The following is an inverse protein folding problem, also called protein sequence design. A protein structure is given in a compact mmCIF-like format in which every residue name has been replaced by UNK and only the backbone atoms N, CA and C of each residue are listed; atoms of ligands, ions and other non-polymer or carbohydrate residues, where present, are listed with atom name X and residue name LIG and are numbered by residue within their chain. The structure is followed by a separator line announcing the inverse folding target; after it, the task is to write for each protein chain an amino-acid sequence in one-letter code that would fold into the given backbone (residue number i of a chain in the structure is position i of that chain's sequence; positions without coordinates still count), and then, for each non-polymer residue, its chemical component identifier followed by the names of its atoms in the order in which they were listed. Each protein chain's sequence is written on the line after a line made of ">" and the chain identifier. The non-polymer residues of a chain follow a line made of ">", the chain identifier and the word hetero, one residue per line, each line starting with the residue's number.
data_IF_165249177899
#
_entry.id   IF_165249177899
#
_cell.length_a   1.000
_cell.length_b   1.000
_cell.length_c   1.000
_cell.angle_alpha   90.00
_cell.angle_beta   90.00
_cell.angle_gamma   90.00
#
_symmetry.space_group_name_H-M   'P 1'
#
loop_
_entity.id
_entity.type
_entity.pdbx_description
1 polymer ?
#
# COMPACT_ATOMS: atom_id res chain seq x y z
N UNK A 1 -18.49 19.17 -6.41
CA UNK A 1 -16.81 19.36 -6.99
C UNK A 1 -16.84 18.31 -7.81
N UNK A 2 -16.59 17.58 -8.64
CA UNK A 2 -16.20 16.39 -9.15
C UNK A 2 -14.58 16.36 -9.45
N UNK A 3 -13.55 16.20 -8.69
CA UNK A 3 -12.38 16.03 -8.85
C UNK A 3 -11.61 15.12 -9.91
N UNK A 4 -10.70 15.99 -10.56
CA UNK A 4 -10.44 15.70 -12.22
C UNK A 4 -9.65 14.25 -12.15
N UNK A 5 -8.36 13.97 -11.08
CA UNK A 5 -7.89 13.08 -11.43
C UNK A 5 -7.43 12.41 -12.52
N UNK A 6 -6.45 14.03 -12.70
CA UNK A 6 -6.03 13.64 -14.58
C UNK A 6 -4.56 12.66 -14.05
N UNK A 7 -4.27 11.95 -15.13
CA UNK A 7 -2.99 11.27 -14.28
C UNK A 7 -3.22 10.34 -13.58
N UNK A 8 -4.56 9.89 -13.01
CA UNK A 8 -4.50 8.03 -12.21
C UNK A 8 -4.11 6.81 -12.96
N UNK A 9 -3.43 6.25 -12.81
CA UNK A 9 -3.38 4.38 -13.25
C UNK A 9 -4.23 3.70 -12.86
N UNK A 10 -4.82 3.10 -13.55
CA UNK A 10 -5.37 1.93 -13.64
C UNK A 10 -5.74 1.29 -12.74
N UNK A 11 -6.58 1.07 -11.74
CA UNK A 11 -6.44 0.40 -10.93
C UNK A 11 -7.49 -1.11 -11.25
N UNK A 12 -6.64 -2.31 -10.53
CA UNK A 12 -7.10 -3.66 -10.36
C UNK A 12 -7.63 -3.52 -9.39
N UNK A 13 -8.50 -5.01 -9.53
CA UNK A 13 -9.45 -5.74 -8.32
C UNK A 13 -10.62 -4.61 -8.26
N UNK A 14 -11.70 -4.74 -9.03
CA UNK A 14 -12.84 -3.63 -8.95
C UNK A 14 -13.65 -4.62 -9.96
N UNK A 15 -15.47 -4.40 -9.81
CA UNK A 15 -15.92 -5.10 -10.44
C UNK A 15 -17.48 -3.70 -10.61
N UNK A 16 -18.17 -3.70 -11.96
CA UNK A 16 -19.24 -2.90 -12.19
C UNK A 16 -20.15 -3.46 -11.34
N UNK A 17 -21.21 -3.13 -10.49
CA UNK A 17 -22.57 -3.35 -9.74
C UNK A 17 -23.91 -2.99 -10.28
N UNK A 18 -24.83 -3.63 -10.99
CA UNK A 18 -25.72 -3.53 -10.93
C UNK A 18 -26.53 -2.01 -10.95
N UNK A 19 -26.39 -1.49 -10.35
CA UNK A 19 -26.87 0.01 -9.84
C UNK A 19 -26.06 1.23 -10.65
N UNK A 20 -25.11 0.63 -11.18
CA UNK A 20 -23.34 1.46 -11.56
C UNK A 20 -22.47 1.92 -11.29
N UNK A 21 -22.38 1.68 -9.91
CA UNK A 21 -21.62 2.02 -8.63
C UNK A 21 -20.40 0.77 -9.22
N UNK A 22 -19.17 1.55 -8.89
CA UNK A 22 -17.61 0.52 -9.24
C UNK A 22 -17.59 -0.23 -7.70
N UNK A 23 -17.03 -1.55 -7.68
CA UNK A 23 -16.58 -1.76 -6.05
C UNK A 23 -15.54 -1.86 -6.49
N UNK A 24 -14.65 -1.61 -5.28
CA UNK A 24 -13.37 -1.88 -5.35
C UNK A 24 -13.13 -3.21 -4.16
N UNK A 25 -12.11 -3.87 -4.79
CA UNK A 25 -12.25 -5.42 -3.99
C UNK A 25 -11.22 -5.79 -3.69
N UNK A 26 -9.93 -4.68 -3.33
CA UNK A 26 -8.52 -4.76 -3.01
C UNK A 26 -8.74 -5.00 -1.71
N UNK A 27 -9.60 -4.58 -0.92
CA UNK A 27 -9.41 -4.90 0.46
C UNK A 27 -11.10 -5.01 1.08
N UNK A 28 -11.16 -6.16 2.17
CA UNK A 28 -11.89 -5.79 2.97
C UNK A 28 -13.07 -4.72 3.44
N UNK A 29 -13.09 -3.74 2.68
CA UNK A 29 -14.07 -2.51 2.92
C UNK A 29 -14.41 -2.42 1.83
N UNK A 30 -14.53 -2.95 0.42
CA UNK A 30 -15.16 -3.33 -0.68
C UNK A 30 -16.09 -1.94 -0.78
N UNK A 31 -15.63 -0.67 -1.08
CA UNK A 31 -15.99 0.45 -1.25
C UNK A 31 -16.79 0.19 -2.27
N UNK A 32 -18.16 1.02 -2.71
CA UNK A 32 -18.88 1.13 -3.52
C UNK A 32 -19.03 2.41 -3.81
N UNK A 33 -18.42 2.81 -4.89
CA UNK A 33 -17.62 4.32 -5.29
C UNK A 33 -18.74 4.79 -6.51
N UNK A 34 -19.16 5.96 -6.75
CA UNK A 34 -19.70 6.34 -7.91
C UNK A 34 -18.66 7.34 -8.45
N UNK A 35 -18.88 7.90 -9.74
CA UNK A 35 -18.11 8.71 -10.25
C UNK A 35 -17.34 9.80 -9.66
N UNK A 36 -16.26 9.91 -9.73
CA UNK A 36 -15.78 11.03 -9.23
C UNK A 36 -15.57 10.31 -7.37
N UNK A 37 -15.96 10.03 -7.45
CA UNK A 37 -15.47 9.45 -5.46
C UNK A 37 -14.37 8.79 -5.13
N UNK A 38 -13.74 8.69 -4.08
CA UNK A 38 -12.54 7.87 -3.56
C UNK A 38 -13.29 7.25 -2.62
N UNK A 39 -12.16 5.91 -2.37
CA UNK A 39 -12.28 5.08 -1.47
C UNK A 39 -12.36 5.31 0.13
N UNK A 40 -12.48 4.65 1.11
CA UNK A 40 -11.84 5.30 2.58
C UNK A 40 -10.15 5.64 2.71
N UNK A 41 -9.57 5.09 1.40
CA UNK A 41 -7.74 5.09 1.40
C UNK A 41 -7.73 6.29 1.04
N UNK A 42 -8.62 6.85 0.06
CA UNK A 42 -8.50 8.10 -0.25
C UNK A 42 -7.73 8.20 -1.45
N UNK A 43 -6.99 7.05 -2.28
CA UNK A 43 -5.88 6.92 -3.21
C UNK A 43 -6.78 6.01 -4.12
N UNK A 44 -7.74 5.58 -3.99
CA UNK A 44 -8.46 4.52 -4.85
C UNK A 44 -9.97 5.96 -5.38
N UNK A 45 -10.09 6.06 -6.48
CA UNK A 45 -10.73 6.75 -6.94
C UNK A 45 -11.72 6.34 -8.60
N UNK A 46 -13.03 6.67 -8.58
CA UNK A 46 -13.51 5.86 -9.68
C UNK A 46 -13.80 7.75 -10.94
N UNK A 47 -12.79 7.31 -11.92
CA UNK A 47 -12.35 8.34 -13.00
C UNK A 47 -13.10 7.31 -14.09
N UNK A 48 -13.47 8.28 -15.13
CA UNK A 48 -13.92 7.48 -16.12
C UNK A 48 -14.76 6.08 -16.57
N UNK A 49 -15.60 5.81 -15.82
CA UNK A 49 -16.21 4.52 -15.17
C UNK A 49 -15.17 3.69 -15.20
N UNK A 50 -14.29 3.46 -14.70
CA UNK A 50 -13.05 3.18 -13.77
C UNK A 50 -12.48 2.93 -12.58
N UNK A 51 -12.40 2.14 -11.68
CA UNK A 51 -11.43 2.38 -10.98
C UNK A 51 -9.95 3.09 -11.17
N UNK A 52 -9.60 3.95 -10.41
CA UNK A 52 -8.07 4.14 -10.82
C UNK A 52 -6.87 4.60 -9.58
N UNK A 53 -5.83 4.58 -9.18
CA UNK A 53 -4.75 4.54 -8.43
C UNK A 53 -4.34 5.92 -8.48
N UNK A 54 -4.55 7.13 -7.56
CA UNK A 54 -4.27 8.28 -7.70
C UNK A 54 -2.51 8.63 -7.32
N UNK A 55 -2.01 8.07 -6.59
CA UNK A 55 -0.66 8.21 -6.05
C UNK A 55 0.29 7.06 -6.86
N UNK A 56 -0.04 6.89 -8.01
CA UNK A 56 1.23 5.77 -8.79
C UNK A 56 1.99 6.85 -8.89
N UNK A 57 3.40 6.57 -8.95
CA UNK A 57 4.59 6.87 -9.18
C UNK A 57 5.16 8.31 -8.40
N UNK A 58 4.53 8.39 -7.30
CA UNK A 58 4.28 9.48 -6.21
C UNK A 58 4.99 8.46 -4.58
N UNK A 59 5.69 8.94 -4.12
CA UNK A 59 6.13 8.91 -2.46
C UNK A 59 5.87 10.12 -1.46
N UNK A 60 5.46 9.51 -0.89
CA UNK A 60 5.45 10.54 0.92
C UNK A 60 6.97 11.11 1.40
N UNK A 61 7.51 10.70 0.78
CA UNK A 61 9.11 10.30 1.14
C UNK A 61 9.93 9.77 1.17
N UNK A 62 11.88 9.30 1.29
CA UNK A 62 12.28 8.59 1.52
C UNK A 62 13.21 8.56 2.69
N UNK A 63 13.22 7.30 2.78
CA UNK A 63 14.71 7.24 4.06
C UNK A 63 15.30 5.76 4.01
N UNK A 64 16.91 5.50 4.07
CA UNK A 64 17.40 4.40 3.98
C UNK A 64 17.94 4.59 5.73
N UNK A 65 17.35 3.11 6.32
CA UNK A 65 17.57 2.74 7.65
C UNK A 65 17.84 1.02 7.21
N UNK A 66 18.27 0.71 8.35
CA UNK A 66 18.78 -0.68 8.26
C UNK A 66 17.63 -1.32 8.54
N UNK A 67 17.63 -2.92 7.46
CA UNK A 67 16.32 -3.93 7.62
C UNK A 67 16.01 -4.29 9.30
N UNK A 68 17.08 -4.08 9.80
CA UNK A 68 16.46 -4.54 11.51
C UNK A 68 15.15 -3.26 11.76
N UNK A 69 15.02 -2.31 11.45
CA UNK A 69 14.06 -1.69 11.60
C UNK A 69 12.43 -1.82 10.95
N UNK A 70 12.41 -2.87 9.89
CA UNK A 70 11.78 -3.22 9.17
C UNK A 70 10.79 -4.92 9.99
N UNK A 71 11.34 -4.87 11.52
CA UNK A 71 11.90 -6.20 12.07
C UNK A 71 12.09 -7.15 11.62
N UNK A 72 12.61 -7.16 11.02
CA UNK A 72 13.43 -8.08 9.59
C UNK A 72 14.62 -8.73 9.91
N UNK A 73 15.49 -9.13 11.19
CA UNK A 73 16.57 -9.59 11.85
C UNK A 73 17.28 -10.76 11.24
N UNK A 74 16.47 -11.55 10.72
CA UNK A 74 17.53 -12.72 9.40
C UNK A 74 16.98 -12.46 8.39
N UNK A 75 16.31 -11.39 8.10
CA UNK A 75 16.58 -11.56 6.35
C UNK A 75 17.59 -10.10 5.87
N UNK A 76 18.55 -10.35 5.35
CA UNK A 76 19.41 -9.96 5.06
C UNK A 76 20.33 -8.54 6.14
N UNK A 77 20.57 -9.16 7.34
CA UNK A 77 20.63 -8.71 8.24
C UNK A 77 22.38 -7.70 7.98
N UNK A 78 22.11 -6.71 8.75
CA UNK A 78 22.89 -5.27 9.05
C UNK A 78 23.37 -4.56 7.46
N UNK A 79 22.39 -5.05 6.44
CA UNK A 79 22.02 -4.21 4.95
C UNK A 79 21.20 -2.79 5.08
N UNK A 80 21.17 -1.43 4.43
CA UNK A 80 20.71 -0.51 4.18
C UNK A 80 19.31 -0.96 3.25
N UNK A 81 18.40 -0.33 3.65
CA UNK A 81 17.06 -0.52 2.99
C UNK A 81 15.89 0.82 2.97
N UNK A 82 16.24 1.06 1.09
CA UNK A 82 15.30 1.95 0.97
C UNK A 82 14.29 1.88 1.57
N UNK A 83 13.43 2.83 1.76
CA UNK A 83 12.11 3.18 2.47
C UNK A 83 11.09 4.05 2.11
N UNK A 84 9.69 3.81 1.19
CA UNK A 84 9.29 4.82 1.39
C UNK A 84 8.16 4.43 1.40
N UNK A 85 6.33 5.51 1.21
CA UNK A 85 5.54 5.14 1.26
C UNK A 85 4.27 6.37 0.30
N UNK A 86 3.02 6.11 0.09
CA UNK A 86 2.30 7.05 -0.31
C UNK A 86 1.10 7.29 0.41
N UNK A 87 0.03 8.35 0.47
CA UNK A 87 -0.84 8.86 0.66
C UNK A 87 -1.85 7.74 1.00
N UNK A 88 -2.83 8.12 2.30
CA UNK A 88 -3.60 7.54 2.70
C UNK A 88 -3.48 5.94 3.39
N UNK A 89 -4.43 5.43 4.31
CA UNK A 89 -4.86 3.65 4.49
C UNK A 89 -5.71 3.53 4.45
N UNK A 90 -5.93 1.69 4.61
CA UNK A 90 -7.30 1.37 4.44
C UNK A 90 -7.60 0.52 5.69
N UNK A 91 -6.88 1.50 6.95
CA UNK A 91 -7.51 1.16 8.07
C UNK A 91 -7.30 2.63 9.21
N UNK A 92 -7.96 3.12 9.84
CA UNK A 92 -8.00 4.44 10.41
C UNK A 92 -8.01 4.22 11.80
N UNK A 93 -6.73 3.94 12.04
CA UNK A 93 -6.04 3.86 13.42
C UNK A 93 -5.99 4.48 14.36
N UNK A 94 -6.47 4.88 15.39
CA UNK A 94 -6.57 6.19 16.03
C UNK A 94 -4.95 6.71 16.92
N UNK A 95 -4.31 5.76 17.16
CA UNK A 95 -3.00 5.57 17.54
C UNK A 95 -1.91 5.63 16.33
N UNK A 96 -1.98 6.09 15.11
CA UNK A 96 -1.28 5.91 14.08
C UNK A 96 -0.13 7.03 14.20
N UNK A 97 1.24 6.78 14.19
CA UNK A 97 2.16 7.96 14.39
C UNK A 97 2.06 8.35 13.02
N UNK A 98 2.08 7.55 11.90
CA UNK A 98 2.10 8.46 10.33
C UNK A 98 0.84 9.03 9.75
N UNK A 99 -0.09 9.56 10.85
CA UNK A 99 -1.42 10.06 10.70
C UNK A 99 -1.36 11.39 9.73
N UNK A 100 -0.15 12.24 9.62
CA UNK A 100 -0.19 13.08 8.75
C UNK A 100 -0.44 12.58 7.76
N UNK A 101 0.46 11.44 6.85
CA UNK A 101 0.67 10.91 5.80
C UNK A 101 -0.91 9.87 5.33
N UNK A 102 -0.93 8.71 6.54
CA UNK A 102 -2.06 7.81 6.21
C UNK A 102 -3.65 8.83 6.17
N UNK A 103 -3.35 9.69 6.83
CA UNK A 103 -4.94 10.49 6.46
C UNK A 103 -5.06 11.73 5.49
N UNK A 104 -3.70 11.94 4.49
CA UNK A 104 -3.69 12.87 3.53
C UNK A 104 -4.89 12.45 2.23
N UNK A 105 -5.79 13.59 2.20
CA UNK A 105 -6.79 13.86 0.96
C UNK A 105 -5.61 14.33 0.07
N UNK A 106 -5.07 15.64 0.22
CA UNK A 106 -4.55 15.92 -0.73
C UNK A 106 -2.77 15.52 -0.92
N UNK A 107 -2.80 15.36 -1.87
CA UNK A 107 -1.28 14.50 -2.30
C UNK A 107 -0.27 15.10 -2.95
N UNK A 108 -1.31 16.41 -3.49
CA UNK A 108 -0.84 17.11 -5.08
C UNK A 108 0.57 17.79 -4.58
N UNK A 109 0.44 18.40 -3.64
CA UNK A 109 1.63 19.57 -3.10
C UNK A 109 3.03 19.58 -2.59
N UNK A 110 3.42 17.64 -2.25
CA UNK A 110 4.48 17.41 -1.23
C UNK A 110 5.26 16.25 -1.26
N UNK A 111 4.65 15.61 -2.90
CA UNK A 111 5.19 14.28 -3.49
C UNK A 111 6.06 14.08 -4.34
N UNK A 112 6.75 13.60 -4.19
CA UNK A 112 8.23 13.18 -5.53
C UNK A 112 8.13 12.24 -5.85
N UNK A 113 8.37 12.83 -7.43
CA UNK A 113 8.43 12.15 -9.01
C UNK A 113 8.90 10.70 -8.13
N UNK A 114 8.34 9.53 -8.14
CA UNK A 114 8.89 7.89 -7.78
C UNK A 114 8.36 7.35 -8.91
N UNK A 115 9.00 6.87 -10.26
CA UNK A 115 8.75 5.99 -11.03
C UNK A 115 9.37 4.35 -10.45
N UNK A 116 8.36 3.83 -10.86
CA UNK A 116 9.38 2.10 -10.31
C UNK A 116 10.69 2.09 -10.93
N UNK A 117 11.01 2.27 -11.86
CA UNK A 117 12.72 2.47 -12.52
C UNK A 117 13.24 3.13 -11.58
N UNK A 118 12.94 4.44 -11.26
CA UNK A 118 13.66 5.17 -10.32
C UNK A 118 13.88 4.93 -8.62
N UNK A 119 12.60 3.88 -8.60
CA UNK A 119 12.93 3.73 -6.82
C UNK A 119 14.06 2.39 -6.99
N UNK A 120 14.24 1.58 -8.05
CA UNK A 120 15.12 0.50 -8.77
C UNK A 120 16.41 1.01 -8.71
N UNK A 121 16.42 2.41 -9.13
CA UNK A 121 17.79 2.60 -9.41
C UNK A 121 18.41 3.31 -8.53
N UNK A 122 18.03 4.26 -7.14
CA UNK A 122 18.16 5.19 -6.69
C UNK A 122 18.54 3.91 -5.71
N UNK A 123 17.93 2.74 -5.23
CA UNK A 123 18.02 1.64 -3.88
C UNK A 123 19.82 0.98 -4.45
N UNK A 124 19.64 0.65 -5.54
CA UNK A 124 21.39 0.55 -6.42
C UNK A 124 22.19 1.01 -6.31
N UNK A 125 21.86 3.15 -6.47
CA UNK A 125 22.92 3.64 -6.49
C UNK A 125 23.37 3.92 -5.09
N UNK A 126 22.46 3.89 -3.91
CA UNK A 126 23.10 3.81 -2.86
C UNK A 126 22.88 2.61 -1.63
N UNK A 127 23.57 1.28 -2.36
CA UNK A 127 24.06 0.19 -2.33
C UNK A 127 22.96 -0.25 -1.14
N UNK A 128 21.49 0.03 -0.73
CA UNK A 128 20.47 -0.85 -0.46
C UNK A 128 20.61 -2.32 -1.27
N UNK A 129 20.41 -3.34 0.04
CA UNK A 129 20.26 -4.53 -0.77
C UNK A 129 18.35 -4.63 -0.77
N UNK A 130 17.57 -3.85 -0.17
CA UNK A 130 16.13 -4.34 -0.26
C UNK A 130 15.65 -2.64 -0.38
N UNK A 131 14.05 -2.56 -0.94
CA UNK A 131 13.39 -1.60 -0.79
C UNK A 131 12.01 -2.05 0.28
N UNK A 132 11.68 -1.42 1.40
CA UNK A 132 10.45 -1.44 1.47
C UNK A 132 9.51 -0.59 1.76
N UNK A 133 8.42 -1.14 1.18
CA UNK A 133 7.04 -0.33 1.27
C UNK A 133 6.28 -0.27 2.45
N UNK A 134 6.35 1.37 3.29
CA UNK A 134 6.26 1.32 4.47
C UNK A 134 5.54 2.80 4.50
N UNK A 135 5.53 2.94 6.18
CA UNK A 135 4.84 4.46 6.31
C UNK A 135 3.05 4.80 6.78
N UNK A 136 2.63 3.79 5.80
CA UNK A 136 1.22 3.49 5.38
C UNK A 136 1.45 1.97 4.74
N UNK A 137 -0.19 1.62 4.66
CA UNK A 137 -0.17 0.05 4.03
C UNK A 137 -0.29 0.32 2.45
N UNK A 138 1.14 -0.75 2.06
CA UNK A 138 1.19 -0.56 0.43
C UNK A 138 0.10 -1.90 0.07
N UNK A 139 -0.84 -2.50 0.65
CA UNK A 139 -2.02 -3.09 0.16
C UNK A 139 -2.47 -1.70 -0.95
N UNK A 140 -3.26 -0.42 -0.56
CA UNK A 140 -3.91 0.35 -0.91
C UNK A 140 -3.32 0.98 -2.16
N UNK A 141 -1.79 0.89 -2.96
CA UNK A 141 -1.15 1.24 -3.90
C UNK A 141 -0.33 0.02 -4.65
N UNK A 142 -1.16 -1.08 -4.27
CA UNK A 142 -0.83 -2.94 -5.15
C UNK A 142 -0.22 -2.76 -6.37
N UNK A 143 -0.88 -1.81 -7.59
CA UNK A 143 0.28 -1.36 -8.63
C UNK A 143 1.36 -1.03 -8.57
N UNK A 144 1.42 0.23 -7.81
CA UNK A 144 2.86 0.76 -7.78
C UNK A 144 3.92 -0.33 -7.17
N UNK A 145 2.86 -0.80 -5.77
CA UNK A 145 3.86 -1.53 -5.29
C UNK A 145 5.01 -2.73 -5.81
N UNK A 146 3.69 -3.48 -6.85
CA UNK A 146 4.56 -4.76 -7.85
C UNK A 146 4.96 -3.81 -8.58
N UNK A 147 4.93 -2.80 -9.17
CA UNK A 147 5.77 -2.47 -10.69
C UNK A 147 7.30 -2.14 -9.60
N UNK A 148 7.26 -1.68 -8.87
CA UNK A 148 8.62 -1.28 -7.95
C UNK A 148 9.25 -2.71 -7.95
N UNK A 149 8.38 -3.45 -7.00
CA UNK A 149 9.40 -4.95 -6.69
C UNK A 149 10.02 -5.73 -8.25
N UNK A 150 9.19 -5.86 -9.50
CA UNK A 150 9.53 -6.36 -10.33
C UNK A 150 10.61 -5.49 -11.06
N UNK A 151 11.11 -4.10 -10.89
CA UNK A 151 11.85 -3.02 -11.04
C UNK A 151 13.04 -3.28 -10.36
N UNK A 152 13.01 -3.79 -9.06
CA UNK A 152 14.26 -4.04 -7.98
C UNK A 152 14.30 -5.22 -8.16
N UNK A 153 13.65 -6.23 -8.91
CA UNK A 153 13.83 -7.58 -9.37
C UNK A 153 15.22 -7.85 -10.17
N UNK A 154 14.69 -7.09 -11.31
CA UNK A 154 15.58 -6.69 -12.17
C UNK A 154 17.07 -6.48 -12.02
N UNK A 155 17.06 -5.30 -10.91
CA UNK A 155 18.45 -5.66 -10.54
C UNK A 155 18.91 -5.56 -9.20
N UNK A 156 18.29 -7.44 -8.73
CA UNK A 156 19.08 -8.24 -7.43
C UNK A 156 18.38 -7.62 -6.44
N UNK A 157 17.76 -6.59 -6.67
CA UNK A 157 17.39 -5.69 -5.04
C UNK A 157 16.46 -6.44 -4.56
N UNK A 158 16.29 -6.76 -3.36
CA UNK A 158 15.14 -7.60 -2.50
C UNK A 158 13.55 -6.59 -2.39
N UNK A 159 12.12 -7.17 -2.26
CA UNK A 159 11.59 -6.20 -1.24
C UNK A 159 10.87 -6.84 -0.34
N UNK A 160 10.14 -5.64 0.56
CA UNK A 160 9.85 -5.85 2.36
C UNK A 160 8.62 -5.15 2.27
N UNK A 161 7.51 -5.41 2.66
CA UNK A 161 5.75 -5.47 2.57
C UNK A 161 6.29 -4.80 3.75
N UNK A 162 5.97 -3.54 4.33
CA UNK A 162 5.08 -3.80 6.12
C UNK A 162 4.23 -3.19 5.81
N UNK A 163 2.70 -3.70 6.74
CA UNK A 163 2.04 -4.17 6.26
C UNK A 163 0.87 -4.33 7.50
N UNK A 164 -0.38 -3.86 7.87
CA UNK A 164 -1.05 -4.13 8.68
C UNK A 164 -2.14 -5.80 7.78
N UNK A 165 -2.03 -6.31 6.48
CA UNK A 165 -2.05 -6.92 6.47
C UNK A 165 -3.83 -7.06 5.63
N UNK A 166 -4.47 -6.26 5.13
CA UNK A 166 -6.12 -5.65 5.37
C UNK A 166 -6.16 -5.79 3.71
N UNK A 167 -6.04 -7.19 3.20
CA UNK A 167 -6.13 -7.17 2.20
C UNK A 167 -6.89 -8.27 1.52
N UNK A 168 -8.01 -8.33 0.07
CA UNK A 168 -8.89 -9.57 0.10
C UNK A 168 -7.76 -10.51 -0.61
N UNK A 169 -8.82 -12.01 -0.57
CA UNK A 169 -7.81 -13.33 -0.72
C UNK A 169 -7.37 -13.07 -1.80
N UNK A 170 -8.09 -12.90 -3.49
CA UNK A 170 -7.34 -12.87 -5.21
C UNK A 170 -5.97 -11.81 -4.51
N UNK A 171 -6.39 -10.51 -4.72
CA UNK A 171 -5.24 -9.17 -4.35
C UNK A 171 -4.26 -9.99 -3.68
N UNK A 172 -4.23 -10.61 -2.36
CA UNK A 172 -3.10 -10.79 -2.16
C UNK A 172 -2.22 -11.64 -2.75
N UNK A 173 -2.57 -12.77 -3.32
CA UNK A 173 -1.98 -13.60 -4.18
C UNK A 173 -0.80 -12.67 -5.11
N UNK A 174 -1.43 -11.51 -5.93
CA UNK A 174 -0.17 -10.89 -6.65
C UNK A 174 -0.20 -9.68 -5.54
N UNK A 175 -0.40 -9.51 -4.05
CA UNK A 175 0.70 -8.69 -3.70
C UNK A 175 2.02 -9.11 -3.37
N UNK A 176 1.56 -10.50 -2.90
CA UNK A 176 3.00 -11.21 -2.32
C UNK A 176 3.52 -11.74 -2.54
N UNK A 177 2.90 -12.16 -4.26
CA UNK A 177 4.38 -13.10 -4.69
C UNK A 177 5.16 -12.32 -5.05
N UNK A 178 5.44 -10.91 -5.16
CA UNK A 178 6.19 -10.04 -5.61
C UNK A 178 7.14 -9.76 -4.43
N UNK A 179 6.70 -10.15 -2.62
CA UNK A 179 7.37 -9.64 -1.77
C UNK A 179 8.42 -10.52 -1.33
N UNK A 180 9.61 -10.24 -1.48
CA UNK A 180 10.95 -11.48 -0.18
C UNK A 180 10.61 -11.61 1.05
N UNK A 181 9.82 -10.55 1.75
CA UNK A 181 10.04 -10.32 3.33
C UNK A 181 8.07 -9.37 3.68
N UNK A 182 7.68 -9.70 4.35
CA UNK A 182 6.53 -9.20 5.22
C UNK A 182 7.11 -9.18 6.33
N UNK A 183 6.79 -7.87 7.07
CA UNK A 183 6.33 -7.59 8.89
C UNK A 183 4.86 -7.38 8.74
N UNK A 184 3.73 -8.21 8.72
CA UNK A 184 2.34 -8.17 8.58
C UNK A 184 2.16 -7.14 10.54
N UNK A 185 1.35 -6.59 10.67
CA UNK A 185 0.94 -6.02 11.77
C UNK A 185 -0.08 -6.39 12.70
N UNK A 186 0.30 -7.45 13.34
CA UNK A 186 -1.02 -8.03 14.30
C UNK A 186 -1.22 -6.80 15.86
N UNK A 187 -2.09 -5.92 15.23
CA UNK A 187 -2.26 -4.90 16.16
C UNK A 187 -2.80 -5.10 17.70
N UNK A 188 -3.26 -6.36 17.51
CA UNK A 188 -4.01 -6.48 19.02
C UNK A 188 -4.71 -8.30 18.38
N UNK A 189 -5.22 -8.83 19.77
CA UNK A 189 -5.87 -9.93 19.65
C UNK A 189 -7.55 -9.81 20.10
N UNK A 190 -7.96 -8.30 19.79
CA UNK A 190 -9.87 -8.41 20.28
C UNK A 190 -10.10 -7.76 19.16
N UNK A 191 -11.39 -8.20 18.35
CA UNK A 191 -12.01 -7.65 17.03
C UNK A 191 -12.60 -6.07 18.11
N UNK A 192 -13.14 -5.98 19.40
CA UNK A 192 -13.30 -4.75 19.67
C UNK A 192 -12.68 -3.82 19.40
N UNK A 193 -10.97 -4.13 19.64
CA UNK A 193 -9.66 -3.06 19.11
C UNK A 193 -9.70 -2.72 17.62
N UNK A 194 -10.22 -3.57 16.80
CA UNK A 194 -9.96 -3.23 15.35
C UNK A 194 -10.95 -2.61 15.19
N UNK A 195 -12.23 -2.96 15.43
CA UNK A 195 -13.34 -1.89 15.23
C UNK A 195 -13.74 -0.62 15.83
N UNK A 196 -13.32 -0.35 17.25
CA UNK A 196 -12.74 0.51 17.61
C UNK A 196 -12.16 1.69 17.76
N UNK A 197 -11.01 1.10 17.17
CA UNK A 197 -9.49 1.91 17.26
C UNK A 197 -8.59 2.10 15.33
N UNK A 198 -9.10 0.98 15.00
CA UNK A 198 -8.58 0.66 13.59
C UNK A 198 -9.88 1.26 12.37
N UNK A 199 -11.22 0.88 12.60
CA UNK A 199 -12.46 0.79 12.04
C UNK A 199 -12.04 -0.65 11.18
N UNK A 200 -11.69 -1.99 11.43
CA UNK A 200 -11.07 -2.87 10.96
C UNK A 200 -11.58 -4.41 11.14
N UNK A 201 -11.32 -5.19 10.93
CA UNK A 201 -12.00 -6.69 11.00
C UNK A 201 -10.37 -7.32 11.52
N UNK A 202 -10.53 -8.06 12.69
CA UNK A 202 -9.46 -9.00 13.26
C UNK A 202 -9.28 -9.44 12.01
N UNK A 203 -10.14 -10.52 11.93
CA UNK A 203 -10.22 -11.86 11.06
C UNK A 203 -9.97 -12.11 9.95
N UNK A 204 -10.10 -10.70 8.86
CA UNK A 204 -9.52 -10.36 7.66
C UNK A 204 -7.44 -10.70 7.82
N UNK A 205 -7.04 -10.10 9.00
CA UNK A 205 -5.83 -10.07 9.16
C UNK A 205 -4.94 -11.42 9.92
N UNK A 206 -5.77 -12.53 10.78
CA UNK A 206 -5.78 -13.30 10.68
C UNK A 206 -5.41 -14.69 9.94
N UNK A 207 -6.61 -14.09 8.58
CA UNK A 207 -6.81 -15.34 7.63
C UNK A 207 -5.24 -14.88 6.70
N UNK A 208 -4.29 -13.86 7.18
CA UNK A 208 -3.28 -13.58 6.48
C UNK A 208 -2.06 -14.55 6.89
N UNK A 209 -2.27 -14.45 8.17
CA UNK A 209 -1.35 -14.68 9.32
C UNK A 209 -1.17 -16.42 9.56
N UNK A 210 -2.12 -16.75 9.06
CA UNK A 210 -2.37 -18.51 9.06
C UNK A 210 -1.57 -19.19 8.04
N UNK A 211 0.08 -19.88 7.87
CA UNK A 211 0.16 -20.46 7.25
C UNK A 211 -0.89 -21.34 6.63
N UNK A 212 -0.50 -21.35 5.46
CA UNK A 212 -1.44 -22.69 4.38
C UNK A 212 -0.37 -22.84 3.55
#
# INVERSE_FOLDING_TARGET
>A
MIESFDGGHLGRYWHRLEDGRIQCDLCPRECKLHEGQRGLCFVRAVKDDRLVLTTYGRSSGFCIDPVEKKPLNHFLPGTPTLSFGTAGCNLTCKFCQNWSISKAREFDKLADRAKPEMIALAAERSGCRSVAFTYNDPVIFLEYAVDVAQACHERGIKTVAVTAGYISPEPRKEFFQHMDAANVDLKAFTQDFYQRLCTGKLDAILDILRLR
#
